data_IF_037290680915
#
_entry.id   IF_037290680915
#
_cell.length_a   1.000
_cell.length_b   1.000
_cell.length_c   1.000
_cell.angle_alpha   90.00
_cell.angle_beta   90.00
_cell.angle_gamma   90.00
#
_symmetry.space_group_name_H-M   'P 1'
#
loop_
_entity.id
_entity.type
_entity.pdbx_description
1 polymer ?
#
# COMPACT_ATOMS: atom_id res chain seq x y z
N UNK A 1 1.59 15.21 3.62
CA UNK A 1 2.20 14.65 2.42
C UNK A 1 0.59 14.09 1.53
N UNK A 2 0.02 13.41 2.13
CA UNK A 2 -1.78 13.05 1.09
C UNK A 2 -2.61 13.67 2.08
N UNK A 3 -3.39 14.06 1.36
CA UNK A 3 -5.03 14.60 2.10
C UNK A 3 -5.74 14.21 1.23
N UNK A 4 -7.26 13.42 2.11
CA UNK A 4 -8.58 13.20 1.41
C UNK A 4 -9.32 14.11 2.28
N UNK A 5 -10.26 14.65 1.55
CA UNK A 5 -11.85 15.58 1.94
C UNK A 5 -12.71 15.23 1.70
N UNK A 6 -13.57 14.69 2.60
CA UNK A 6 -15.21 14.50 2.07
C UNK A 6 -15.26 13.55 1.11
N UNK A 7 -14.35 12.26 0.25
CA UNK A 7 -14.28 11.59 -0.94
C UNK A 7 -15.75 10.41 -0.64
N UNK A 8 -16.22 10.09 -1.45
CA UNK A 8 -17.40 9.43 -1.69
C UNK A 8 -17.29 8.90 -3.20
N UNK A 9 -17.52 7.40 -3.12
CA UNK A 9 -18.08 6.37 -3.95
C UNK A 9 -18.76 6.11 -4.41
N UNK A 10 -19.64 5.45 -5.01
CA UNK A 10 -20.65 4.54 -5.43
C UNK A 10 -20.50 3.74 -6.49
N UNK A 11 -21.28 2.62 -6.50
CA UNK A 11 -21.29 1.83 -8.17
C UNK A 11 -22.77 1.46 -8.06
N UNK A 12 -23.19 1.56 -8.53
CA UNK A 12 -25.14 1.59 -8.78
C UNK A 12 -25.29 2.29 -7.56
N UNK A 13 -26.12 1.37 -6.71
CA UNK A 13 -27.46 1.76 -5.59
C UNK A 13 -25.80 1.59 -4.42
N UNK A 14 -25.05 1.40 -4.74
CA UNK A 14 -23.98 0.74 -3.38
C UNK A 14 -23.05 2.13 -3.17
N UNK A 15 -23.60 2.45 -1.83
CA UNK A 15 -22.16 3.41 -1.62
C UNK A 15 -20.92 2.56 -1.08
N UNK A 16 -19.75 2.65 -1.46
CA UNK A 16 -18.60 2.04 -0.67
C UNK A 16 -17.51 3.01 -0.53
N UNK A 17 -17.42 4.48 -0.74
CA UNK A 17 -17.01 4.98 -0.01
C UNK A 17 -17.46 6.27 0.53
N UNK A 18 -18.28 6.72 2.16
CA UNK A 18 -19.17 7.93 2.35
C UNK A 18 -18.68 8.52 3.25
N UNK A 19 -18.49 9.86 2.20
CA UNK A 19 -17.70 11.07 3.08
C UNK A 19 -16.52 10.96 3.80
N UNK A 20 -15.40 10.05 3.35
CA UNK A 20 -14.07 9.80 3.82
C UNK A 20 -12.89 10.53 4.04
N UNK A 21 -12.73 11.43 4.87
CA UNK A 21 -11.72 12.18 5.16
C UNK A 21 -10.35 11.69 6.07
N UNK A 22 -9.19 11.24 5.44
CA UNK A 22 -7.91 10.80 6.18
C UNK A 22 -7.01 12.15 5.67
N UNK A 23 -6.06 12.37 6.72
CA UNK A 23 -4.79 13.04 6.49
C UNK A 23 -3.47 12.00 6.59
N UNK A 24 -2.52 12.00 6.55
CA UNK A 24 -1.16 11.13 5.79
C UNK A 24 -0.24 12.23 6.03
N UNK A 25 0.60 11.97 7.36
CA UNK A 25 1.89 12.84 7.27
C UNK A 25 3.15 12.77 6.45
N UNK A 26 3.98 13.62 6.40
CA UNK A 26 5.17 12.95 5.89
C UNK A 26 6.38 12.27 6.48
N UNK A 27 6.83 11.00 5.83
CA UNK A 27 7.25 10.25 6.36
C UNK A 27 7.00 9.47 7.38
N UNK A 28 5.56 9.05 7.24
CA UNK A 28 4.90 8.61 8.38
C UNK A 28 4.72 6.83 7.59
N UNK A 29 4.27 6.09 8.66
CA UNK A 29 3.62 5.09 7.71
C UNK A 29 2.13 4.93 8.08
N UNK A 30 1.00 5.20 7.74
CA UNK A 30 -0.52 5.06 7.67
C UNK A 30 -0.38 3.92 7.49
N UNK A 31 -1.20 3.20 8.38
CA UNK A 31 -1.69 1.72 7.95
C UNK A 31 -3.67 1.78 8.18
N UNK A 32 -4.16 1.73 7.30
CA UNK A 32 -5.68 1.45 7.22
C UNK A 32 -6.31 -0.08 7.13
N UNK A 33 -6.73 -0.76 8.22
CA UNK A 33 -7.42 -1.62 8.77
C UNK A 33 -8.89 -1.76 8.58
N UNK A 34 -9.63 -2.71 8.42
CA UNK A 34 -10.78 -3.08 8.09
C UNK A 34 -11.13 -4.53 7.24
N UNK A 35 -12.58 -4.79 7.78
CA UNK A 35 -12.95 -6.05 7.08
C UNK A 35 -13.03 -5.76 5.52
N UNK A 36 -13.25 -7.36 5.08
CA UNK A 36 -13.89 -6.99 3.59
C UNK A 36 -14.71 -6.30 2.92
N UNK A 37 -14.79 -5.60 1.73
CA UNK A 37 -15.69 -5.00 1.51
C UNK A 37 -15.86 -3.74 2.31
N UNK A 38 -15.14 -2.88 3.15
CA UNK A 38 -15.20 -1.76 3.84
C UNK A 38 -14.60 -0.69 2.89
N UNK A 39 -14.61 -0.92 1.38
CA UNK A 39 -14.04 0.19 0.59
C UNK A 39 -12.16 0.47 0.38
N UNK A 40 -11.73 -0.62 1.15
CA UNK A 40 -10.17 0.06 1.24
C UNK A 40 -9.52 -0.14 -0.08
N UNK A 41 -9.49 -0.97 -1.00
CA UNK A 41 -9.36 -1.14 -2.63
C UNK A 41 -9.79 -0.24 -3.07
N UNK A 42 -11.03 0.40 -2.77
CA UNK A 42 -11.55 1.74 -4.04
C UNK A 42 -10.69 2.73 -3.53
N UNK A 43 -10.54 3.27 -2.14
CA UNK A 43 -9.66 4.22 -1.87
C UNK A 43 -8.71 4.29 -2.33
N UNK A 44 -8.00 3.10 -2.20
CA UNK A 44 -6.41 3.05 -3.33
C UNK A 44 -6.63 3.27 -4.75
N UNK A 45 -7.69 2.60 -5.42
CA UNK A 45 -8.36 2.84 -6.61
C UNK A 45 -8.14 4.56 -7.30
N UNK A 46 -8.51 4.93 -5.77
CA UNK A 46 -9.15 6.59 -6.46
C UNK A 46 -8.10 7.11 -6.23
N UNK A 47 -7.30 6.87 -5.28
CA UNK A 47 -5.71 7.76 -4.72
C UNK A 47 -4.94 7.64 -6.56
N UNK A 48 -5.19 6.57 -6.53
CA UNK A 48 -4.05 6.08 -7.47
C UNK A 48 -4.64 6.61 -9.17
N UNK A 49 -5.86 6.99 -9.16
CA UNK A 49 -6.54 7.31 -9.97
C UNK A 49 -7.52 6.65 -11.16
N UNK A 50 -6.85 5.21 -10.91
CA UNK A 50 -7.68 4.07 -11.70
C UNK A 50 -9.15 4.34 -11.37
N UNK A 51 -9.82 4.99 -10.54
CA UNK A 51 -11.46 5.09 -10.63
C UNK A 51 -11.67 6.54 -10.16
N UNK A 52 -12.34 7.02 -10.74
CA UNK A 52 -12.77 8.87 -10.22
C UNK A 52 -13.81 8.87 -9.52
N UNK A 53 -13.58 9.50 -8.13
CA UNK A 53 -14.74 9.63 -6.68
C UNK A 53 -15.95 10.15 -7.40
N UNK A 54 -16.64 10.33 -6.86
CA UNK A 54 -17.74 11.31 -7.23
C UNK A 54 -18.21 12.51 -6.38
N UNK A 55 -17.83 12.36 -5.17
CA UNK A 55 -17.61 13.72 -4.53
C UNK A 55 -16.23 13.57 -3.71
N UNK A 56 -15.70 14.82 -3.67
CA UNK A 56 -14.39 14.83 -2.61
C UNK A 56 -13.12 15.58 -3.36
N UNK A 57 -12.23 15.31 -2.66
CA UNK A 57 -10.65 15.63 -3.07
C UNK A 57 -9.89 15.21 -2.46
N UNK A 58 -8.42 14.91 -3.61
CA UNK A 58 -7.52 14.72 -3.24
C UNK A 58 -6.36 14.90 -3.41
N UNK A 59 -5.85 15.51 -2.29
CA UNK A 59 -4.26 16.58 -2.12
C UNK A 59 -2.76 15.57 -1.98
N UNK A 60 -2.27 15.54 -2.80
CA UNK A 60 -1.02 15.35 -2.62
C UNK A 60 0.15 16.58 -3.24
N UNK A 61 0.94 16.55 -1.81
CA UNK A 61 1.96 17.73 -1.52
C UNK A 61 1.59 19.10 -1.68
N UNK A 62 -0.09 19.46 -0.98
CA UNK A 62 -0.91 20.49 -1.39
C UNK A 62 -1.62 20.60 -2.49
N UNK A 63 -0.99 19.70 -3.88
CA UNK A 63 -1.68 20.10 -4.95
C UNK A 63 -2.97 18.90 -5.01
N UNK A 64 -4.55 19.57 -5.59
CA UNK A 64 -5.01 19.09 -5.75
C UNK A 64 -4.99 17.83 -7.15
N UNK A 65 -5.50 16.14 -6.48
CA UNK A 65 -5.19 15.51 -7.76
C UNK A 65 -6.34 15.36 -8.51
N UNK A 66 -6.23 15.54 -9.51
CA UNK A 66 -7.51 14.99 -10.65
C UNK A 66 -7.05 14.33 -12.19
N UNK A 67 -7.65 14.02 -12.94
CA UNK A 67 -7.83 13.47 -13.63
C UNK A 67 -6.81 14.08 -15.18
N UNK A 68 -7.18 16.05 -14.36
CA UNK A 68 -6.45 16.94 -15.54
C UNK A 68 -5.17 17.01 -15.29
N UNK A 69 -4.48 17.07 -13.94
CA UNK A 69 -3.59 17.69 -13.09
C UNK A 69 -2.35 16.39 -12.98
N UNK A 70 -2.92 15.27 -12.59
CA UNK A 70 -2.38 14.10 -12.18
C UNK A 70 -0.86 13.80 -13.17
N UNK A 71 -1.18 13.79 -14.40
CA UNK A 71 0.18 13.65 -15.16
C UNK A 71 1.02 15.26 -15.37
N UNK A 72 0.57 16.51 -15.32
CA UNK A 72 1.53 17.74 -14.71
C UNK A 72 2.60 17.25 -13.25
N UNK A 73 1.65 16.99 -12.49
CA UNK A 73 2.11 16.72 -10.94
C UNK A 73 3.42 15.73 -11.06
N UNK A 74 3.30 14.86 -12.33
CA UNK A 74 4.03 13.65 -12.37
C UNK A 74 3.48 12.75 -11.28
N UNK A 75 2.79 12.68 -10.29
CA UNK A 75 2.50 11.90 -9.70
C UNK A 75 2.54 10.75 -9.94
N UNK A 76 2.51 9.58 -10.50
CA UNK A 76 2.64 8.11 -11.15
C UNK A 76 4.44 8.08 -10.75
N UNK A 77 5.35 9.02 -11.08
CA UNK A 77 6.51 8.46 -11.24
C UNK A 77 7.18 8.56 -9.52
N UNK A 78 6.48 9.53 -8.21
CA UNK A 78 6.08 9.54 -7.32
C UNK A 78 5.93 8.69 -6.32
N UNK A 79 5.42 7.81 -7.18
CA UNK A 79 4.96 6.44 -6.21
C UNK A 79 5.07 5.12 -6.32
N UNK A 80 5.56 4.14 -5.29
CA UNK A 80 5.56 2.61 -5.82
C UNK A 80 4.43 2.22 -4.99
N UNK A 81 4.55 1.06 -5.72
CA UNK A 81 3.22 0.14 -5.26
C UNK A 81 3.33 -1.47 -4.97
N UNK A 82 3.50 -1.85 -3.72
CA UNK A 82 3.54 -3.37 -3.73
C UNK A 82 2.39 -3.86 -3.44
N UNK A 83 1.51 -4.77 -4.78
CA UNK A 83 0.34 -5.39 -4.73
C UNK A 83 0.34 -6.61 -3.68
N UNK A 84 -1.12 -7.06 -3.55
CA UNK A 84 -1.43 -8.16 -3.13
C UNK A 84 -0.51 -9.81 -2.97
N UNK A 85 -0.58 -10.10 -4.87
CA UNK A 85 -0.08 -10.94 -5.26
C UNK A 85 1.44 -10.35 -5.88
N UNK A 86 1.81 -9.76 -5.34
CA UNK A 86 3.36 -8.93 -5.99
C UNK A 86 2.71 -8.61 -7.51
N UNK A 87 2.08 -9.16 -8.74
CA UNK A 87 1.96 -8.66 -10.02
C UNK A 87 3.11 -8.33 -10.15
N UNK A 88 4.13 -9.39 -10.17
CA UNK A 88 5.38 -9.51 -11.28
C UNK A 88 4.90 -9.87 -12.66
N UNK A 89 5.49 -9.31 -14.14
CA UNK A 89 5.17 -9.74 -15.05
C UNK A 89 5.89 -11.10 -15.44
N UNK A 90 5.26 -12.28 -15.56
CA UNK A 90 5.85 -13.38 -15.80
C UNK A 90 6.46 -13.44 -16.93
N UNK A 91 6.28 -12.81 -18.12
CA UNK A 91 7.03 -12.79 -19.71
C UNK A 91 8.56 -11.55 -19.35
N UNK A 92 8.61 -11.19 -17.90
CA UNK A 92 9.88 -10.45 -17.86
C UNK A 92 10.68 -11.10 -16.59
N UNK A 93 12.06 -11.15 -17.03
CA UNK A 93 12.78 -11.86 -15.43
C UNK A 93 12.73 -10.63 -14.42
N UNK A 94 13.79 -10.85 -13.77
CA UNK A 94 13.98 -9.90 -12.68
C UNK A 94 14.45 -8.63 -12.57
N UNK A 95 15.38 -8.68 -12.72
CA UNK A 95 15.91 -7.63 -13.52
C UNK A 95 14.96 -6.26 -14.27
N UNK A 96 14.34 -7.17 -15.34
CA UNK A 96 13.28 -6.47 -15.92
C UNK A 96 12.18 -5.98 -15.37
N UNK A 97 11.82 -6.71 -14.44
CA UNK A 97 10.45 -6.56 -13.33
C UNK A 97 10.93 -4.74 -12.65
N UNK A 98 12.04 -4.94 -12.37
CA UNK A 98 12.68 -4.55 -10.83
C UNK A 98 12.77 -2.51 -12.09
N UNK A 99 13.21 -3.02 -13.42
CA UNK A 99 13.18 -1.60 -14.23
C UNK A 99 11.96 -1.15 -15.26
N UNK A 100 10.83 -2.07 -15.24
CA UNK A 100 10.26 -1.71 -15.89
C UNK A 100 9.84 -0.17 -16.10
N UNK A 101 9.38 0.27 -14.62
CA UNK A 101 9.03 1.80 -14.89
C UNK A 101 9.90 2.79 -14.99
N UNK A 102 11.35 2.76 -14.88
CA UNK A 102 12.51 3.29 -15.05
C UNK A 102 12.50 3.51 -17.14
N UNK A 103 12.45 2.11 -17.73
CA UNK A 103 12.60 2.49 -18.90
C UNK A 103 11.77 2.90 -19.95
N UNK A 104 10.68 3.01 -19.34
CA UNK A 104 9.05 3.74 -19.88
C UNK A 104 9.49 5.28 -20.14
N UNK A 105 10.36 6.14 -18.78
CA UNK A 105 9.95 7.48 -18.58
C UNK A 105 11.31 8.12 -19.34
N UNK A 106 12.67 7.58 -19.63
CA UNK A 106 14.02 8.24 -20.07
C UNK A 106 14.85 7.23 -20.51
N UNK A 107 15.11 7.55 -22.03
CA UNK A 107 16.22 7.19 -22.87
C UNK A 107 17.70 7.09 -22.64
N UNK A 108 17.78 8.35 -21.58
CA UNK A 108 19.59 8.28 -20.95
C UNK A 108 19.71 7.39 -20.17
N UNK A 109 18.88 6.81 -19.31
CA UNK A 109 19.11 6.02 -18.00
C UNK A 109 20.45 5.15 -18.01
N UNK A 110 21.42 5.68 -16.75
CA UNK A 110 22.46 4.75 -16.62
C UNK A 110 22.19 3.16 -16.50
N UNK A 111 23.18 2.27 -15.92
CA UNK A 111 23.52 0.92 -16.07
C UNK A 111 21.53 0.46 -15.39
N UNK A 112 21.03 0.21 -15.95
CA UNK A 112 19.55 -0.46 -15.91
C UNK A 112 20.27 -1.78 -14.47
N UNK A 113 21.19 -2.61 -14.95
CA UNK A 113 21.30 -3.74 -14.41
C UNK A 113 21.93 -3.42 -12.93
N UNK A 114 22.73 -2.21 -12.73
CA UNK A 114 23.42 -1.99 -11.34
C UNK A 114 22.08 -0.85 -10.70
N UNK A 115 21.08 -0.37 -11.03
CA UNK A 115 20.07 0.15 -10.68
C UNK A 115 19.25 -1.24 -9.94
N UNK A 116 18.97 -2.33 -10.51
CA UNK A 116 18.50 -3.29 -10.02
C UNK A 116 19.18 -4.33 -8.72
N UNK A 117 20.75 -4.00 -9.62
CA UNK A 117 21.45 -5.02 -8.05
C UNK A 117 21.14 -3.80 -7.03
N UNK A 118 21.04 -2.77 -7.05
CA UNK A 118 21.26 -1.98 -5.84
C UNK A 118 19.73 -2.23 -5.21
N UNK A 119 18.76 -2.49 -6.10
CA UNK A 119 17.26 -2.45 -5.44
C UNK A 119 17.24 -3.77 -5.08
N UNK A 120 17.80 -5.25 -5.57
CA UNK A 120 18.02 -6.59 -5.29
C UNK A 120 18.63 -6.22 -3.44
N UNK A 121 20.02 -5.91 -3.81
CA UNK A 121 20.37 -5.28 -2.10
C UNK A 121 19.37 -5.24 -1.07
N UNK A 122 18.82 -4.16 -1.19
CA UNK A 122 18.05 -3.47 -0.12
C UNK A 122 16.74 -4.56 0.14
N UNK A 123 16.49 -5.47 -1.05
CA UNK A 123 15.60 -6.32 0.08
C UNK A 123 16.04 -7.40 0.30
N UNK A 124 17.01 -7.75 0.25
CA UNK A 124 17.62 -8.72 0.71
C UNK A 124 18.08 -9.76 0.15
N UNK A 125 17.94 -9.79 -1.80
CA UNK A 125 18.43 -10.93 -2.78
C UNK A 125 19.60 -10.27 -3.41
N UNK A 126 20.46 -11.66 -3.79
CA UNK A 126 21.47 -11.65 -4.14
C UNK A 126 21.30 -11.38 -5.67
N UNK A 127 22.17 -10.89 -6.30
CA UNK A 127 22.60 -10.43 -7.80
C UNK A 127 22.35 -12.18 -8.79
N UNK A 128 22.64 -13.01 -8.38
CA UNK A 128 22.33 -14.17 -9.05
C UNK A 128 20.82 -14.21 -9.64
N UNK A 129 19.82 -13.88 -8.89
CA UNK A 129 17.95 -13.98 -9.33
C UNK A 129 17.94 -12.82 -10.33
N UNK A 130 18.92 -12.12 -10.67
CA UNK A 130 18.64 -10.88 -11.66
C UNK A 130 18.17 -11.39 -13.12
N UNK A 131 18.17 -13.10 -14.17
CA UNK A 131 18.05 -13.25 -14.91
C UNK A 131 16.79 -14.20 -15.04
N UNK A 132 16.45 -14.45 -13.64
CA UNK A 132 14.95 -15.52 -13.39
C UNK A 132 13.93 -15.46 -13.78
N UNK A 133 12.54 -15.61 -13.93
CA UNK A 133 11.67 -15.18 -13.84
C UNK A 133 10.70 -15.77 -12.18
N UNK A 134 9.59 -14.73 -12.72
CA UNK A 134 8.79 -15.36 -11.64
C UNK A 134 8.36 -16.37 -11.56
N UNK A 135 8.21 -17.57 -12.04
CA UNK A 135 8.08 -18.88 -11.82
C UNK A 135 9.09 -19.65 -11.19
N UNK A 136 10.17 -18.90 -11.29
CA UNK A 136 11.33 -19.79 -10.44
C UNK A 136 11.72 -19.16 -9.07
N UNK A 137 10.86 -18.21 -8.66
CA UNK A 137 11.27 -17.40 -7.46
C UNK A 137 10.25 -18.26 -6.33
N UNK A 138 10.37 -18.42 -5.45
CA UNK A 138 9.67 -18.33 -3.99
C UNK A 138 8.75 -17.22 -3.91
N UNK A 139 7.45 -17.62 -3.28
CA UNK A 139 6.50 -16.79 -3.00
C UNK A 139 7.21 -15.51 -2.24
N UNK A 140 8.11 -15.60 -1.19
CA UNK A 140 8.50 -15.01 -0.41
C UNK A 140 9.72 -13.84 -1.56
N UNK A 141 10.66 -14.30 -2.42
CA UNK A 141 11.32 -14.11 -3.15
C UNK A 141 10.81 -13.11 -4.22
N UNK A 142 9.20 -13.83 -4.77
CA UNK A 142 8.31 -12.75 -5.39
C UNK A 142 8.15 -11.72 -4.65
N UNK A 143 7.56 -11.20 -3.82
CA UNK A 143 7.42 -10.49 -2.70
C UNK A 143 8.61 -9.38 -3.12
N UNK A 144 9.83 -9.95 -2.52
CA UNK A 144 11.04 -9.18 -1.89
C UNK A 144 10.85 -8.85 -3.44
N UNK A 145 11.43 -8.79 -4.85
CA UNK A 145 11.19 -8.46 -6.46
C UNK A 145 10.21 -7.36 -5.90
N UNK A 146 9.00 -8.02 -6.06
CA UNK A 146 8.23 -6.39 -6.53
C UNK A 146 8.36 -5.50 -5.53
N UNK A 147 9.11 -5.69 -4.30
CA UNK A 147 9.31 -4.63 -3.58
C UNK A 147 10.45 -3.88 -3.55
N UNK A 148 11.37 -4.67 -4.63
CA UNK A 148 12.44 -3.42 -5.42
C UNK A 148 12.06 -2.93 -6.36
N UNK A 149 10.62 -3.26 -6.73
CA UNK A 149 9.96 -3.13 -8.04
C UNK A 149 9.79 -1.47 -7.41
N UNK A 150 8.76 -1.67 -6.53
CA UNK A 150 7.73 -0.38 -5.98
C UNK A 150 9.56 0.69 -5.72
N UNK A 151 10.49 0.05 -4.98
CA UNK A 151 10.89 1.59 -5.04
C UNK A 151 12.03 2.10 -5.87
N UNK A 152 12.28 1.60 -6.84
CA UNK A 152 13.10 1.50 -8.46
C UNK A 152 13.84 3.06 -8.59
N UNK A 153 12.51 3.85 -8.62
CA UNK A 153 12.37 5.19 -8.26
C UNK A 153 12.69 6.32 -7.55
N UNK A 154 13.18 5.45 -6.37
CA UNK A 154 13.14 6.38 -4.82
C UNK A 154 11.64 7.09 -4.97
N UNK A 155 10.80 6.44 -4.41
CA UNK A 155 9.14 7.01 -4.56
C UNK A 155 8.94 8.16 -3.48
N UNK A 156 8.34 9.03 -3.59
CA UNK A 156 8.10 10.13 -2.17
C UNK A 156 6.72 9.55 -1.20
N UNK A 157 6.33 8.33 -2.11
CA UNK A 157 4.71 7.44 -1.53
C UNK A 157 4.80 6.21 -1.71
N UNK A 158 4.89 4.91 -0.71
CA UNK A 158 4.62 4.15 -1.16
C UNK A 158 3.19 3.00 -0.95
N UNK A 159 2.70 2.70 -1.45
CA UNK A 159 1.56 2.05 -1.16
C UNK A 159 1.79 0.34 -1.31
N UNK A 160 1.08 -0.34 0.06
CA UNK A 160 0.99 -1.51 -0.15
C UNK A 160 -0.28 -1.91 0.68
N UNK A 161 -0.39 -2.99 -0.60
CA UNK A 161 -1.78 -3.80 -0.63
C UNK A 161 -1.84 -4.98 -0.02
N UNK A 162 -2.32 -5.47 1.11
CA UNK A 162 -1.53 -6.58 1.60
C UNK A 162 -0.64 -7.76 1.90
N UNK A 163 0.45 -6.84 2.48
CA UNK A 163 1.80 -7.15 1.78
C UNK A 163 1.63 -8.65 2.08
N UNK A 164 1.77 -9.11 3.34
CA UNK A 164 1.81 -10.21 3.86
C UNK A 164 1.11 -11.77 3.44
N UNK A 165 -0.39 -11.25 3.12
CA UNK A 165 -1.23 -12.09 2.54
C UNK A 165 -0.71 -13.01 1.68
N UNK A 166 -0.99 -14.28 2.33
CA UNK A 166 -0.34 -15.85 1.30
C UNK A 166 1.17 -15.99 2.23
N UNK A 167 1.16 -15.84 2.94
CA UNK A 167 3.04 -16.05 3.76
C UNK A 167 2.14 -16.25 5.52
N UNK A 168 3.38 -17.83 5.48
CA UNK A 168 3.68 -18.15 6.84
C UNK A 168 3.77 -17.19 7.56
N UNK A 169 3.54 -17.25 8.97
CA UNK A 169 3.81 -16.12 10.31
C UNK A 169 5.38 -15.60 10.18
N UNK A 170 6.12 -16.38 9.89
CA UNK A 170 7.39 -16.48 10.24
C UNK A 170 8.45 -15.28 8.75
N UNK A 171 7.55 -15.72 7.49
CA UNK A 171 7.43 -15.17 6.48
C UNK A 171 6.79 -13.45 6.33
N UNK A 172 5.71 -13.42 7.38
CA UNK A 172 5.14 -12.59 7.35
C UNK A 172 6.20 -11.66 7.77
N UNK A 173 6.64 -11.75 8.95
CA UNK A 173 7.60 -10.99 10.25
C UNK A 173 8.73 -10.71 9.25
N UNK A 174 9.01 -11.32 8.25
CA UNK A 174 10.58 -10.87 7.40
C UNK A 174 10.21 -9.88 6.45
N UNK A 175 8.90 -9.70 5.75
CA UNK A 175 8.70 -9.18 5.09
C UNK A 175 8.03 -7.22 5.65
N UNK A 176 7.53 -7.65 7.00
CA UNK A 176 7.14 -6.37 7.74
C UNK A 176 8.56 -5.95 8.31
N UNK A 177 9.34 -6.69 8.59
CA UNK A 177 10.60 -5.96 8.97
C UNK A 177 11.31 -5.42 8.08
N UNK A 178 11.40 -5.72 6.53
CA UNK A 178 12.43 -5.56 5.43
C UNK A 178 11.19 -4.00 4.80
N UNK A 179 9.78 -4.35 5.24
CA UNK A 179 8.87 -2.82 4.29
C UNK A 179 9.29 -1.45 5.17
N UNK A 180 9.71 -1.96 7.24
CA UNK A 180 10.32 -0.90 7.66
C UNK A 180 11.59 -0.33 7.52
N UNK A 181 12.45 -1.20 7.04
CA UNK A 181 13.84 -1.10 6.47
C UNK A 181 13.78 -0.09 5.42
N UNK A 182 13.38 -0.44 4.22
CA UNK A 182 12.82 0.08 3.26
C UNK A 182 12.11 1.78 3.28
N UNK A 183 11.20 1.46 4.23
CA UNK A 183 10.21 3.16 4.41
C UNK A 183 11.27 3.75 4.76
N UNK A 184 12.62 3.41 6.08
CA UNK A 184 13.24 4.31 6.48
C UNK A 184 14.56 4.80 5.73
N UNK A 185 15.35 3.37 4.69
CA UNK A 185 16.28 3.96 4.16
C UNK A 185 15.95 4.92 2.78
N UNK A 186 14.67 4.91 2.35
CA UNK A 186 13.98 5.54 0.86
C UNK A 186 13.45 6.93 1.27
N UNK A 187 13.19 7.36 2.98
CA UNK A 187 12.90 8.82 3.50
C UNK A 187 11.56 8.15 2.95
N UNK A 188 10.79 7.76 2.25
CA UNK A 188 9.24 7.76 2.02
C UNK A 188 8.03 7.64 2.98
N UNK A 189 6.78 8.54 2.19
CA UNK A 189 5.85 8.19 3.24
C UNK A 189 5.15 6.55 2.65
N UNK A 190 4.13 6.11 3.67
CA UNK A 190 4.14 4.90 3.13
C UNK A 190 2.44 4.76 3.89
N UNK A 191 2.05 3.93 2.82
CA UNK A 191 0.30 3.54 3.24
C UNK A 191 -0.02 2.19 3.02
N UNK A 192 -0.09 1.63 3.86
CA UNK A 192 -0.12 0.18 4.36
C UNK A 192 -2.13 -0.43 4.08
N UNK A 193 -2.37 -1.44 3.21
CA UNK A 193 -3.71 -1.63 3.61
C UNK A 193 -4.14 -3.05 3.96
N UNK A 194 -4.27 -3.70 4.97
CA UNK A 194 -4.07 -5.21 5.93
C UNK A 194 -5.09 -4.81 6.66
N UNK A 195 -5.77 -6.48 6.70
CA UNK A 195 -6.39 -7.31 7.60
C UNK A 195 -5.99 -7.86 8.98
N UNK A 196 -4.67 -7.76 9.09
CA UNK A 196 -4.00 -8.94 9.65
C UNK A 196 -3.16 -7.43 10.67
N UNK A 197 -3.55 -7.83 12.21
CA UNK A 197 -3.54 -6.80 13.11
C UNK A 197 -2.06 -6.95 13.47
N UNK A 198 -1.37 -7.93 13.25
CA UNK A 198 0.39 -8.19 13.62
C UNK A 198 1.43 -7.50 13.00
N UNK A 199 0.67 -7.45 11.31
CA UNK A 199 1.57 -6.56 10.66
C UNK A 199 1.16 -4.91 10.78
N UNK A 200 -0.02 -5.07 10.91
CA UNK A 200 -0.60 -3.46 11.66
C UNK A 200 0.61 -2.69 12.36
N UNK A 201 0.54 -3.25 13.59
CA UNK A 201 1.13 -2.83 14.97
C UNK A 201 2.80 -2.99 14.68
N UNK A 202 3.27 -3.65 13.64
CA UNK A 202 4.62 -3.78 13.24
C UNK A 202 4.94 -2.77 12.50
N UNK A 203 4.13 -2.33 11.51
CA UNK A 203 4.62 -1.39 10.52
C UNK A 203 4.05 0.08 10.67
N UNK A 204 2.95 0.14 11.61
CA UNK A 204 2.15 1.46 11.74
C UNK A 204 3.40 2.46 12.31
N UNK A 205 3.34 3.78 11.66
CA UNK A 205 2.85 5.07 13.40
C UNK A 205 1.78 5.21 13.33
N UNK A 206 0.67 5.27 12.37
CA UNK A 206 -0.05 5.52 12.66
C UNK A 206 -1.63 4.49 11.84
N UNK A 207 -2.86 4.49 12.89
CA UNK A 207 -3.58 3.48 12.06
C UNK A 207 -4.92 3.97 12.23
N UNK A 208 -5.77 3.65 10.87
CA UNK A 208 -6.85 3.89 10.35
C UNK A 208 -7.85 3.20 10.58
N UNK A 209 -8.98 2.89 11.40
CA UNK A 209 -10.06 1.89 10.74
C UNK A 209 -11.24 2.43 10.00
N UNK A 210 -11.00 1.56 8.93
CA UNK A 210 -12.16 1.93 7.90
C UNK A 210 -13.30 1.05 7.84
N UNK A 211 -14.88 1.48 8.08
CA UNK A 211 -15.94 0.66 7.86
C UNK A 211 -16.94 1.46 7.26
N UNK A 212 -17.63 0.81 6.79
CA UNK A 212 -19.18 0.90 6.20
C UNK A 212 -18.71 1.99 5.21
N UNK A 213 -17.42 2.50 4.60
CA UNK A 213 -16.54 3.93 3.89
C UNK A 213 -16.29 4.90 4.37
N UNK A 214 -16.34 4.66 5.26
CA UNK A 214 -15.57 5.96 6.22
C UNK A 214 -14.71 5.13 7.38
N UNK A 215 -13.82 6.95 7.80
CA UNK A 215 -12.37 6.52 8.48
C UNK A 215 -13.82 6.62 9.94
N UNK A 216 -13.53 5.55 10.87
CA UNK A 216 -14.28 5.57 12.38
C UNK A 216 -13.16 5.47 13.37
N UNK A 217 -12.53 5.53 13.26
CA UNK A 217 -11.05 5.79 14.22
C UNK A 217 -9.79 6.49 13.67
N UNK A 218 -9.27 6.92 13.90
CA UNK A 218 -8.08 7.06 13.51
C UNK A 218 -7.08 7.47 14.90
N UNK A 219 -5.86 6.86 15.51
CA UNK A 219 -4.80 7.25 16.35
C UNK A 219 -3.28 6.50 16.26
N UNK A 220 -2.84 6.68 17.32
CA UNK A 220 -1.02 5.68 16.80
C UNK A 220 -1.19 4.57 16.96
N UNK A 221 -0.43 3.92 16.40
CA UNK A 221 -0.56 2.31 16.58
C UNK A 221 -0.05 2.02 18.20
N UNK A 222 0.20 2.56 18.80
CA UNK A 222 0.86 2.17 20.36
C UNK A 222 -0.68 2.10 21.40
N UNK A 223 -1.32 3.12 20.42
CA UNK A 223 -2.73 3.79 21.39
C UNK A 223 -4.04 2.71 21.17
N UNK A 224 -3.93 1.75 19.81
CA UNK A 224 -4.62 1.19 19.46
C UNK A 224 -5.66 0.66 20.46
N UNK A 225 -5.08 -0.30 21.46
CA UNK A 225 -5.46 -1.06 22.12
C UNK A 225 -6.57 -0.53 23.45
N UNK A 226 -5.87 1.08 23.25
CA UNK A 226 -6.83 2.04 24.84
C UNK A 226 -7.67 3.11 23.18
N UNK A 227 -8.16 2.59 22.27
CA UNK A 227 -9.23 3.34 21.26
C UNK A 227 -9.98 3.80 21.74
N UNK A 228 -11.07 3.55 23.19
CA UNK A 228 -12.00 3.98 23.38
C UNK A 228 -13.35 3.39 22.00
N UNK A 229 -12.78 2.82 21.22
CA UNK A 229 -14.37 2.61 20.21
C UNK A 229 -14.57 1.32 20.05
N UNK A 230 -15.54 0.85 20.14
CA UNK A 230 -16.01 -0.81 20.19
C UNK A 230 -15.63 -1.34 19.01
N UNK A 231 -15.87 -0.97 17.82
CA UNK A 231 -15.46 -1.56 16.36
C UNK A 231 -13.91 -1.68 16.88
N UNK A 232 -12.96 -0.88 16.55
CA UNK A 232 -11.80 -1.31 16.58
C UNK A 232 -11.03 -2.30 17.95
N UNK A 233 -12.18 -2.03 19.43
CA UNK A 233 -11.84 -3.45 19.90
C UNK A 233 -12.16 -4.88 19.31
N UNK A 234 -13.60 -4.65 18.60
CA UNK A 234 -13.83 -6.04 18.08
C UNK A 234 -13.43 -6.68 16.97
N UNK A 235 -12.56 -5.72 16.09
CA UNK A 235 -11.89 -6.23 15.18
C UNK A 235 -10.56 -6.45 15.91
N UNK A 236 -9.99 -6.06 16.62
CA UNK A 236 -8.31 -6.32 17.03
C UNK A 236 -8.74 -7.37 17.68
N UNK A 237 -9.55 -7.81 18.17
CA UNK A 237 -9.98 -9.05 19.49
C UNK A 237 -10.29 -10.51 18.62
N UNK A 238 -10.61 -10.05 17.20
CA UNK A 238 -11.43 -11.02 16.18
C UNK A 238 -12.76 -11.72 16.66
N UNK A 239 -13.56 -11.17 17.76
CA UNK A 239 -15.13 -11.17 18.29
C UNK A 239 -16.11 -11.35 17.10
N UNK A 240 -16.51 -12.40 17.21
CA UNK A 240 -17.88 -12.47 16.71
C UNK A 240 -18.75 -11.79 17.42
N UNK A 241 -19.01 -11.20 18.64
CA UNK A 241 -19.93 -10.49 19.54
C UNK A 241 -19.60 -9.12 19.27
N UNK A 242 -20.10 -8.14 18.80
CA UNK A 242 -19.84 -6.56 18.68
C UNK A 242 -20.89 -5.52 17.68
N UNK A 243 -20.17 -4.82 17.41
CA UNK A 243 -20.64 -3.69 16.87
C UNK A 243 -20.88 -4.36 15.33
N UNK A 244 -19.64 -4.79 14.37
CA UNK A 244 -19.37 -4.90 13.24
C UNK A 244 -20.05 -6.63 13.26
N UNK A 245 -21.35 -6.06 12.16
CA UNK A 245 -22.31 -7.73 12.31
C UNK A 245 -21.74 -8.36 10.54
N UNK A 246 -21.77 -9.45 10.87
CA UNK A 246 -21.31 -10.26 9.56
C UNK A 246 -22.54 -11.03 9.18
N UNK A 247 -22.77 -10.02 8.06
CA UNK A 247 -23.76 -10.94 7.28
C UNK A 247 -23.58 -12.26 6.88
N UNK A 248 -24.55 -13.07 6.98
CA UNK A 248 -23.87 -14.85 6.63
C UNK A 248 -23.60 -14.68 4.87
N UNK A 249 -24.61 -14.02 4.46
CA UNK A 249 -24.38 -13.74 2.40
C UNK A 249 -23.41 -12.35 2.21
N UNK A 250 -22.60 -12.07 2.76
CA UNK A 250 -21.16 -10.98 2.35
C UNK A 250 -19.86 -11.71 2.10
#
# INVERSE_FOLDING_TARGET
MLKINELSKSFGDKSVLDNLSINIERNKSQVIIGGSGTGKSVLLKCILGLIEPDSGEIFFNQQILNKKNRADIDFHSKIGMLFQGAALFDSLNVQENITFGIKKLDSNHGNLIEIAVDKLKKVGLDSSVLYLYPSELSGGMQKRVALARAIARNPELLFFDEPTTGLDPIMADVINNLINEVIEEVGATAITITHDMESAKKIADKISMLYKGAVIWTGDAMDIKSSNNPYVDQFIKGSSDGPIKINPND
#
